data_IF_050656288203
#
_entry.id   IF_050656288203
#
_cell.length_a   1.000
_cell.length_b   1.000
_cell.length_c   1.000
_cell.angle_alpha   90.00
_cell.angle_beta   90.00
_cell.angle_gamma   90.00
#
_symmetry.space_group_name_H-M   'P 1'
#
loop_
_entity.id
_entity.type
_entity.pdbx_description
1 polymer ?
#
# COMPACT_ATOMS: atom_id res chain seq x y z
N UNK A 1 5.41 16.25 -5.47
CA UNK A 1 4.61 16.54 -3.98
C UNK A 1 3.32 16.58 -4.04
N UNK A 2 2.40 17.17 -5.36
CA UNK A 2 1.44 16.91 -5.54
C UNK A 2 1.10 15.77 -5.73
N UNK A 3 1.40 14.61 -6.70
CA UNK A 3 1.13 13.08 -6.55
C UNK A 3 0.90 12.41 -5.60
N UNK A 4 2.16 12.88 -4.45
CA UNK A 4 1.85 11.67 -3.38
C UNK A 4 0.44 12.19 -2.53
N UNK A 5 0.54 13.23 -2.68
CA UNK A 5 -1.47 13.87 -2.02
C UNK A 5 -2.40 13.17 -2.62
N UNK A 6 -2.31 13.66 -3.94
CA UNK A 6 -3.49 12.90 -4.77
C UNK A 6 -4.10 11.53 -4.55
N UNK A 7 -2.87 10.30 -5.03
CA UNK A 7 -3.01 8.68 -4.37
C UNK A 7 -3.33 9.42 -2.92
N UNK A 8 -2.57 9.70 -2.19
CA UNK A 8 -3.25 9.30 -0.96
C UNK A 8 -4.48 10.20 -0.22
N UNK A 9 -5.38 10.78 -0.82
CA UNK A 9 -6.22 11.14 -1.06
C UNK A 9 -5.97 13.05 0.46
N UNK A 10 -5.23 12.85 0.52
CA UNK A 10 -4.78 14.27 1.47
C UNK A 10 -5.05 15.29 0.92
N UNK A 11 -6.02 16.01 0.04
CA UNK A 11 -6.10 16.71 -0.32
C UNK A 11 -7.17 17.48 0.09
N UNK A 12 -7.12 18.81 0.99
CA UNK A 12 -8.14 19.15 1.69
C UNK A 12 -9.28 20.15 0.75
N UNK A 13 -8.96 20.05 -0.28
CA UNK A 13 -10.20 20.33 -1.35
C UNK A 13 -9.50 20.09 -2.76
N UNK A 14 -10.89 19.45 -3.32
CA UNK A 14 -10.14 19.30 -5.59
C UNK A 14 -10.26 20.71 -5.70
N UNK A 15 -11.30 21.22 -5.51
CA UNK A 15 -11.57 22.86 -6.12
C UNK A 15 -10.08 24.00 -6.39
N UNK A 16 -9.59 23.79 -4.75
CA UNK A 16 -8.39 24.25 -4.41
C UNK A 16 -7.13 24.17 -5.57
N UNK A 17 -7.07 22.91 -5.54
CA UNK A 17 -6.17 22.14 -6.68
C UNK A 17 -6.14 22.60 -7.77
N UNK A 18 -7.56 22.41 -7.95
CA UNK A 18 -7.80 22.60 -9.73
C UNK A 18 -7.31 24.57 -10.31
N UNK A 19 -8.11 24.93 -9.46
CA UNK A 19 -7.93 26.70 -9.22
C UNK A 19 -6.80 27.17 -9.23
N UNK A 20 -5.28 25.87 -8.25
CA UNK A 20 -4.10 26.63 -8.44
C UNK A 20 -3.12 26.39 -9.49
N UNK A 21 -4.21 25.50 -10.32
CA UNK A 21 -3.74 24.70 -11.82
C UNK A 21 -3.89 25.40 -12.61
N UNK A 22 -4.85 26.47 -12.40
CA UNK A 22 -5.56 27.14 -13.48
C UNK A 22 -4.70 28.73 -13.45
N UNK A 23 -4.28 28.90 -11.84
CA UNK A 23 -3.46 29.92 -12.18
C UNK A 23 -1.60 29.87 -12.69
N UNK A 24 -1.51 28.34 -12.15
CA UNK A 24 0.26 28.31 -12.68
C UNK A 24 -0.01 28.23 -14.36
N UNK A 25 -1.30 27.81 -15.16
CA UNK A 25 -1.10 27.86 -16.43
C UNK A 25 -1.21 29.23 -17.18
N UNK A 26 -2.01 30.33 -16.41
CA UNK A 26 -1.79 31.19 -17.00
C UNK A 26 -0.19 32.34 -16.53
N UNK A 27 -0.06 31.94 -15.76
CA UNK A 27 1.53 32.14 -15.50
C UNK A 27 2.68 31.93 -15.87
N UNK A 28 2.76 30.56 -15.81
CA UNK A 28 3.87 29.52 -16.67
C UNK A 28 3.49 28.82 -17.89
N UNK A 29 2.31 29.11 -18.38
CA UNK A 29 1.98 28.41 -19.81
C UNK A 29 1.14 27.40 -19.53
N UNK A 30 0.80 26.75 -20.91
CA UNK A 30 0.54 25.00 -20.64
C UNK A 30 0.34 24.33 -20.82
N UNK A 31 2.43 24.18 -21.15
CA UNK A 31 3.14 23.52 -21.54
C UNK A 31 3.70 22.50 -20.17
N UNK A 32 3.71 23.96 -19.20
CA UNK A 32 4.08 23.84 -17.73
C UNK A 32 3.62 22.78 -17.28
N UNK A 33 2.37 23.30 -17.38
CA UNK A 33 1.20 22.37 -16.44
C UNK A 33 0.40 21.11 -16.95
N UNK A 34 0.72 20.98 -17.98
CA UNK A 34 0.13 19.80 -19.15
C UNK A 34 -0.13 18.74 -18.10
N UNK A 35 1.25 18.09 -17.72
CA UNK A 35 1.36 16.53 -16.52
C UNK A 35 0.64 16.75 -15.81
N UNK A 36 0.33 18.37 -14.61
CA UNK A 36 -0.74 18.59 -13.58
C UNK A 36 -1.92 18.16 -14.00
N UNK A 37 -2.59 19.00 -15.06
CA UNK A 37 -3.54 18.31 -15.37
C UNK A 37 -4.63 17.30 -15.70
N UNK A 38 -3.43 16.72 -16.62
CA UNK A 38 -3.44 15.35 -16.74
C UNK A 38 -3.65 14.01 -15.69
N UNK A 39 -2.72 14.79 -14.53
CA UNK A 39 -2.93 13.88 -13.60
C UNK A 39 -4.12 13.65 -12.75
N UNK A 40 -4.69 15.46 -12.68
CA UNK A 40 -6.37 15.28 -12.46
C UNK A 40 -7.32 14.56 -13.19
N UNK A 41 -7.19 14.74 -13.82
CA UNK A 41 -7.90 14.25 -15.43
C UNK A 41 -8.02 12.34 -14.93
N UNK A 42 -7.14 12.23 -15.14
CA UNK A 42 -7.04 10.61 -14.59
C UNK A 42 -7.42 10.33 -13.41
N UNK A 43 -7.29 11.10 -12.14
CA UNK A 43 -8.18 10.44 -11.13
C UNK A 43 -9.92 10.86 -11.48
N UNK A 44 -10.32 11.67 -11.92
CA UNK A 44 -11.66 11.79 -12.14
C UNK A 44 -11.76 10.27 -13.00
N UNK A 45 -11.32 10.00 -13.82
CA UNK A 45 -11.49 9.19 -14.52
C UNK A 45 -11.64 7.42 -13.84
N UNK A 46 -10.43 7.41 -12.93
CA UNK A 46 -10.17 6.64 -12.05
C UNK A 46 -11.66 6.05 -11.27
N UNK A 47 -11.82 7.44 -10.73
CA UNK A 47 -13.14 7.37 -10.02
C UNK A 47 -14.19 6.54 -10.31
N UNK A 48 -14.70 7.04 -11.73
CA UNK A 48 -15.44 6.51 -12.29
C UNK A 48 -15.38 4.37 -13.27
N UNK A 49 -14.16 4.29 -12.84
CA UNK A 49 -14.35 2.80 -13.22
C UNK A 49 -14.76 2.18 -11.38
N UNK A 50 -14.73 2.63 -10.58
CA UNK A 50 -15.09 1.75 -9.48
C UNK A 50 -16.78 1.46 -9.17
N UNK A 51 -17.58 1.86 -9.55
CA UNK A 51 -19.08 1.10 -9.68
C UNK A 51 -18.93 0.65 -11.09
N UNK A 52 -18.68 0.24 -12.44
CA UNK A 52 -18.52 -0.48 -13.26
C UNK A 52 -17.93 -1.84 -12.45
N UNK A 53 -16.71 -1.59 -12.06
CA UNK A 53 -16.33 -2.58 -11.45
C UNK A 53 -16.80 -3.73 -10.35
N UNK A 54 -18.06 -2.73 -9.45
CA UNK A 54 -18.58 -3.27 -8.61
C UNK A 54 -19.47 -4.46 -8.71
N UNK A 55 -20.55 -3.53 -10.08
CA UNK A 55 -21.37 -4.32 -11.18
C UNK A 55 -20.87 -6.00 -11.67
N UNK A 56 -19.45 -5.52 -12.16
CA UNK A 56 -18.97 -7.02 -12.50
C UNK A 56 -18.77 -7.57 -11.77
N UNK A 57 -18.08 -7.43 -10.76
CA UNK A 57 -18.11 -8.29 -9.27
C UNK A 57 -19.37 -9.46 -8.89
N UNK A 58 -20.61 -8.04 -8.74
CA UNK A 58 -22.05 -8.63 -8.52
C UNK A 58 -22.61 -9.94 -9.75
N UNK A 59 -22.30 -9.36 -11.06
CA UNK A 59 -22.89 -9.79 -11.63
C UNK A 59 -22.17 -11.45 -11.90
N UNK A 60 -21.14 -11.56 -11.63
CA UNK A 60 -19.87 -12.35 -12.00
C UNK A 60 -19.69 -13.50 -10.97
N UNK A 61 -20.12 -12.87 -9.86
CA UNK A 61 -20.57 -14.00 -8.75
C UNK A 61 -19.39 -14.09 -7.95
N UNK A 62 -18.12 -13.08 -7.66
CA UNK A 62 -17.15 -12.73 -7.22
C UNK A 62 -17.28 -12.67 -5.70
N UNK A 63 -16.54 -13.76 -4.98
CA UNK A 63 -16.93 -13.59 -3.48
C UNK A 63 -15.81 -12.99 -2.93
N UNK A 64 -16.26 -11.39 -3.12
CA UNK A 64 -14.98 -10.32 -2.49
C UNK A 64 -14.44 -10.68 -0.91
N UNK A 65 -13.72 -11.69 -0.59
CA UNK A 65 -13.65 -12.13 0.62
C UNK A 65 -12.56 -10.17 1.03
N UNK A 66 -11.96 -9.48 0.15
CA UNK A 66 -11.54 -8.41 0.83
C UNK A 66 -12.25 -7.39 -0.14
N UNK A 67 -12.29 -6.25 1.09
CA UNK A 67 -12.33 -4.95 -0.19
C UNK A 67 -11.32 -4.57 -0.81
N UNK A 68 -11.60 -3.89 -2.22
CA UNK A 68 -10.42 -3.73 -3.04
C UNK A 68 -10.88 -2.39 -3.52
N UNK A 69 -9.95 -1.13 -3.61
CA UNK A 69 -10.14 -0.29 -4.06
C UNK A 69 -9.16 0.40 -4.85
N UNK A 70 -8.68 0.37 -5.92
CA UNK A 70 -7.83 0.99 -7.33
C UNK A 70 -7.79 2.26 -7.43
N UNK A 71 -6.71 3.14 -8.42
CA UNK A 71 -6.89 3.84 -8.90
C UNK A 71 -5.12 3.73 -10.50
N UNK A 72 -6.31 4.16 -11.33
CA UNK A 72 -5.43 3.75 -12.80
C UNK A 72 -5.06 5.31 -13.25
N UNK A 73 -3.96 5.03 -13.55
CA UNK A 73 -3.31 6.28 -14.09
C UNK A 73 -1.97 6.26 -15.38
N UNK A 74 -2.53 7.33 -15.80
CA UNK A 74 -1.24 7.11 -16.70
C UNK A 74 0.40 7.23 -16.93
N UNK A 75 0.79 6.17 -17.52
CA UNK A 75 2.42 6.14 -16.72
C UNK A 75 3.22 7.63 -17.26
N UNK A 76 3.11 8.38 -17.94
CA UNK A 76 3.63 9.39 -18.64
C UNK A 76 3.25 10.48 -17.72
N UNK A 77 2.49 10.59 -17.37
CA UNK A 77 1.65 11.99 -16.60
C UNK A 77 2.15 11.43 -15.21
N UNK A 78 2.66 10.85 -14.15
CA UNK A 78 2.50 10.38 -13.37
C UNK A 78 4.28 10.13 -13.15
N UNK A 79 4.56 10.95 -11.76
CA UNK A 79 6.66 11.11 -11.54
C UNK A 79 6.67 9.44 -10.39
N UNK A 80 5.81 8.06 -10.91
CA UNK A 80 6.26 7.32 -10.19
C UNK A 80 6.90 6.02 -10.71
N UNK A 81 7.80 5.76 -9.86
CA UNK A 81 9.06 4.58 -10.68
C UNK A 81 8.18 3.06 -11.12
N UNK A 82 8.65 2.31 -11.69
CA UNK A 82 8.42 1.28 -12.47
C UNK A 82 8.75 0.65 -10.76
N UNK A 83 7.63 -0.33 -10.60
CA UNK A 83 7.85 -1.50 -9.77
C UNK A 83 9.06 -1.81 -9.38
N UNK A 84 9.47 -2.20 -8.03
CA UNK A 84 10.97 -3.30 -8.07
C UNK A 84 9.90 -4.90 -8.23
N UNK A 85 11.01 -5.55 -7.77
CA UNK A 85 10.61 -7.22 -7.66
C UNK A 85 10.27 -7.22 -6.45
N UNK A 86 8.83 -7.72 -6.49
CA UNK A 86 7.66 -7.92 -4.89
C UNK A 86 6.53 -9.20 -5.28
N UNK A 87 6.84 -9.27 -4.75
CA UNK A 87 5.70 -11.26 -4.64
C UNK A 87 4.37 -10.42 -3.86
N UNK A 88 3.19 -10.29 -4.98
CA UNK A 88 1.95 -9.77 -4.05
C UNK A 88 0.99 -11.22 -3.80
N UNK A 89 0.73 -11.29 -2.15
CA UNK A 89 0.29 -12.35 -1.15
C UNK A 89 -1.22 -12.75 -2.33
N UNK A 90 -1.44 -13.68 -2.67
CA UNK A 90 -2.72 -14.41 -3.02
C UNK A 90 -4.10 -13.82 -2.69
N UNK A 91 -4.62 -13.00 -1.30
CA UNK A 91 -5.33 -12.40 -0.79
C UNK A 91 -5.50 -11.41 -1.75
N UNK A 92 -4.02 -10.86 -2.11
CA UNK A 92 -4.09 -9.38 -2.70
C UNK A 92 -3.88 -9.58 -4.52
N UNK A 93 -3.76 -10.54 -4.89
CA UNK A 93 -3.78 -10.96 -6.23
C UNK A 93 -4.89 -11.36 -7.04
N UNK A 94 -5.63 -12.13 -6.28
CA UNK A 94 -6.76 -12.58 -6.91
C UNK A 94 -8.25 -11.01 -6.98
N UNK A 95 -7.65 -10.03 -6.18
CA UNK A 95 -8.76 -8.80 -6.25
C UNK A 95 -8.34 -7.88 -7.69
N UNK A 96 -6.67 -7.67 -7.55
CA UNK A 96 -6.16 -7.41 -8.94
C UNK A 96 -6.44 -8.00 -10.06
N UNK A 97 -6.02 -9.33 -10.46
CA UNK A 97 -6.48 -9.59 -11.49
C UNK A 97 -7.73 -10.09 -11.88
N UNK A 98 -8.54 -9.96 -10.79
CA UNK A 98 -10.01 -9.72 -11.44
C UNK A 98 -10.35 -8.68 -11.99
N UNK A 99 -9.70 -7.39 -11.62
CA UNK A 99 -9.79 -5.67 -12.09
C UNK A 99 -8.87 -5.98 -12.93
N UNK A 100 -8.08 -6.43 -13.51
CA UNK A 100 -7.35 -6.49 -14.34
C UNK A 100 -8.01 -7.11 -15.56
N UNK A 101 -8.72 -8.06 -15.40
CA UNK A 101 -9.13 -8.87 -16.80
C UNK A 101 -10.74 -7.59 -17.02
N UNK A 102 -11.42 -6.97 -15.93
CA UNK A 102 -12.42 -6.74 -15.87
C UNK A 102 -11.81 -5.21 -16.87
N UNK A 103 -10.66 -4.80 -16.42
CA UNK A 103 -10.41 -3.23 -17.34
C UNK A 103 -10.30 -3.84 -18.83
N UNK A 104 -9.44 -4.86 -18.58
CA UNK A 104 -8.91 -5.30 -20.51
C UNK A 104 -10.38 -5.50 -21.19
N UNK A 105 -11.47 -6.10 -20.58
CA UNK A 105 -12.52 -6.16 -21.06
C UNK A 105 -13.73 -5.02 -21.76
N UNK A 106 -13.43 -4.02 -20.58
CA UNK A 106 -14.69 -3.18 -20.79
C UNK A 106 -13.67 -2.33 -21.72
N UNK A 107 -12.80 -2.20 -22.87
CA UNK A 107 -12.68 -1.05 -23.85
C UNK A 107 -11.20 -0.91 -23.87
N UNK A 108 -10.31 -1.43 -23.14
CA UNK A 108 -9.18 -0.78 -22.68
C UNK A 108 -8.16 -1.94 -23.06
N UNK A 109 -8.46 -2.59 -24.27
CA UNK A 109 -7.81 -3.78 -24.99
C UNK A 109 -6.52 -2.92 -25.81
N UNK A 110 -5.68 -3.76 -25.20
CA UNK A 110 -4.02 -3.62 -25.63
C UNK A 110 -3.12 -2.53 -24.51
N UNK A 111 -4.14 -2.56 -23.38
CA UNK A 111 -3.35 -1.66 -22.14
C UNK A 111 -3.23 -2.86 -21.08
N UNK A 112 -1.78 -2.21 -20.79
CA UNK A 112 -1.02 -3.30 -19.35
C UNK A 112 -0.86 -2.58 -17.97
N UNK A 113 -1.71 -2.68 -17.01
CA UNK A 113 -2.01 -2.63 -15.98
C UNK A 113 -0.74 -2.72 -15.25
N UNK A 114 0.15 -1.70 -13.93
CA UNK A 114 1.53 -2.11 -13.22
C UNK A 114 1.04 -1.79 -12.33
N UNK A 115 1.08 -2.99 -10.89
CA UNK A 115 0.33 -2.27 -9.58
C UNK A 115 1.67 -1.31 -9.18
N UNK A 116 1.95 -0.20 -8.72
CA UNK A 116 3.01 0.67 -7.73
C UNK A 116 2.28 0.68 -6.17
N UNK A 117 3.00 -0.40 -5.68
CA UNK A 117 3.01 -1.62 -4.53
C UNK A 117 3.32 -0.16 -3.59
N UNK A 118 4.70 0.32 -3.93
CA UNK A 118 5.01 1.65 -3.20
C UNK A 118 4.42 2.89 -2.15
N UNK A 119 2.83 3.05 -2.98
CA UNK A 119 1.80 3.73 -2.77
C UNK A 119 0.48 3.56 -2.56
N UNK A 120 0.71 1.92 -2.83
CA UNK A 120 -1.10 1.13 -1.94
C UNK A 120 -0.90 0.88 -0.48
N UNK A 121 -1.75 0.88 -0.08
CA UNK A 121 -2.31 0.49 1.48
C UNK A 121 -3.32 -0.04 1.95
N UNK A 122 -3.50 -0.67 2.75
CA UNK A 122 -4.42 -1.91 3.25
C UNK A 122 -4.49 -1.73 4.55
N UNK A 123 -5.61 -3.00 4.94
CA UNK A 123 -6.30 -2.84 6.38
C UNK A 123 -6.53 -4.14 6.80
N UNK A 124 -5.63 -4.26 8.14
CA UNK A 124 -5.60 -5.85 8.42
C UNK A 124 -6.02 -6.13 10.03
N UNK A 125 -7.16 -6.93 9.94
CA UNK A 125 -7.77 -7.31 10.75
C UNK A 125 -6.95 -8.26 11.94
N UNK A 126 -6.26 -8.18 13.40
CA UNK A 126 -6.24 -9.14 14.15
C UNK A 126 -7.09 -9.98 14.69
N UNK A 127 -6.72 -11.46 14.46
CA UNK A 127 -7.60 -12.17 14.83
C UNK A 127 -7.21 -12.71 16.26
N UNK A 128 -6.11 -12.54 17.01
CA UNK A 128 -5.58 -13.38 17.88
C UNK A 128 -5.36 -12.29 19.36
N UNK A 129 -6.34 -11.13 19.34
CA UNK A 129 -6.40 -9.82 20.21
C UNK A 129 -7.89 -9.95 20.52
N UNK A 130 -8.26 -9.88 21.46
CA UNK A 130 -9.47 -9.34 21.94
C UNK A 130 -9.60 -8.14 22.64
N UNK A 131 -10.05 -6.43 22.16
CA UNK A 131 -11.16 -6.73 21.28
C UNK A 131 -9.94 -6.74 20.18
N UNK A 132 -10.57 -7.05 18.52
CA UNK A 132 -9.81 -7.13 17.57
C UNK A 132 -9.34 -5.99 17.06
N UNK A 133 -8.20 -5.58 16.56
CA UNK A 133 -7.77 -4.22 16.11
C UNK A 133 -7.38 -3.82 14.38
N UNK A 134 -7.88 -2.98 13.94
CA UNK A 134 -7.63 -2.80 12.35
C UNK A 134 -5.99 -1.97 12.60
N UNK A 135 -5.44 -2.91 11.81
CA UNK A 135 -4.06 -2.10 11.36
C UNK A 135 -4.14 -1.43 9.59
N UNK A 136 -4.06 -0.20 10.08
CA UNK A 136 -3.59 0.43 8.70
C UNK A 136 -2.18 0.38 8.59
N UNK A 137 -1.57 -0.65 6.96
CA UNK A 137 -0.60 -0.55 6.77
C UNK A 137 -0.08 -0.36 5.20
N UNK A 138 1.04 -0.09 5.24
CA UNK A 138 1.56 0.20 3.89
C UNK A 138 1.71 -1.75 3.19
N UNK A 139 1.57 -1.83 1.93
CA UNK A 139 1.11 -3.06 1.11
C UNK A 139 2.35 -4.14 1.57
N UNK A 140 3.96 -3.47 2.02
CA UNK A 140 5.39 -4.24 2.37
C UNK A 140 4.82 -4.64 3.75
N UNK A 141 4.37 -3.40 4.48
CA UNK A 141 4.05 -4.09 5.71
C UNK A 141 2.98 -5.35 6.02
N UNK A 142 2.17 -5.37 5.08
CA UNK A 142 0.76 -6.10 4.84
C UNK A 142 1.42 -7.49 4.58
N UNK A 143 2.01 -7.55 3.60
CA UNK A 143 2.75 -8.52 3.06
C UNK A 143 4.03 -9.30 4.38
N UNK A 144 4.65 -8.76 4.78
CA UNK A 144 5.24 -8.73 6.11
C UNK A 144 4.53 -9.68 7.05
N UNK A 145 3.30 -9.02 7.44
CA UNK A 145 2.87 -9.57 8.67
C UNK A 145 1.85 -10.52 8.23
N UNK A 146 1.63 -11.01 7.37
CA UNK A 146 0.81 -11.98 6.14
C UNK A 146 1.45 -13.19 6.40
N UNK A 147 3.22 -13.06 6.70
CA UNK A 147 3.88 -14.28 6.21
C UNK A 147 3.32 -15.08 7.47
N UNK A 148 3.42 -14.41 8.74
CA UNK A 148 3.57 -15.18 9.97
C UNK A 148 1.99 -15.76 10.32
N UNK A 149 0.97 -15.96 8.89
CA UNK A 149 0.07 -16.80 8.80
C UNK A 149 0.42 -18.07 8.55
N UNK A 150 1.62 -18.22 8.14
CA UNK A 150 2.06 -19.37 7.38
C UNK A 150 3.13 -20.11 8.67
N UNK A 151 3.55 -19.10 9.17
CA UNK A 151 4.74 -19.43 10.18
C UNK A 151 4.82 -18.59 11.44
N UNK A 152 4.74 -19.13 12.73
CA UNK A 152 5.70 -17.87 14.14
C UNK A 152 6.30 -17.35 13.96
N UNK A 153 7.44 -17.81 13.62
CA UNK A 153 8.70 -17.28 12.90
C UNK A 153 9.33 -17.95 11.90
N UNK A 154 10.37 -16.58 11.35
CA UNK A 154 10.61 -16.19 10.13
C UNK A 154 12.39 -15.24 10.53
N UNK A 155 13.00 -16.24 9.58
CA UNK A 155 14.55 -15.26 9.36
C UNK A 155 14.49 -14.55 8.21
N UNK A 156 15.33 -13.07 8.51
CA UNK A 156 15.07 -12.34 7.64
C UNK A 156 15.47 -12.58 6.06
N UNK A 157 16.10 -13.25 6.34
CA UNK A 157 16.79 -14.12 4.14
C UNK A 157 15.57 -14.79 3.63
N UNK A 158 14.95 -15.72 4.71
CA UNK A 158 13.75 -16.67 4.16
C UNK A 158 12.53 -15.80 4.12
N UNK A 159 12.72 -14.32 4.49
CA UNK A 159 11.28 -13.24 4.68
C UNK A 159 11.38 -13.01 2.97
N UNK A 160 12.97 -12.29 2.72
CA UNK A 160 13.41 -11.96 1.38
C UNK A 160 12.84 -13.10 0.35
N UNK A 161 13.13 -13.99 0.22
CA UNK A 161 12.86 -14.70 -0.73
C UNK A 161 11.58 -15.18 -0.80
N UNK A 162 10.66 -15.27 0.07
CA UNK A 162 9.01 -15.33 -0.16
C UNK A 162 8.80 -13.87 -0.77
N UNK A 163 9.24 -12.66 -0.29
CA UNK A 163 8.51 -11.45 -0.38
C UNK A 163 9.04 -11.19 -1.81
N UNK A 164 10.52 -11.31 -2.16
CA UNK A 164 11.10 -10.40 -3.35
C UNK A 164 11.30 -9.17 -2.85
N UNK A 165 11.39 -8.45 -1.37
CA UNK A 165 11.34 -6.99 -1.26
C UNK A 165 13.19 -7.22 -1.07
N UNK A 166 13.57 -6.06 -1.28
CA UNK A 166 15.30 -5.30 -1.65
C UNK A 166 15.62 -5.45 -0.03
N UNK A 167 16.70 -5.88 0.28
CA UNK A 167 17.41 -5.72 1.87
C UNK A 167 17.26 -4.29 2.21
N UNK A 168 17.26 -3.35 1.75
CA UNK A 168 17.54 -1.66 2.15
C UNK A 168 15.69 -1.82 2.75
N UNK A 169 14.67 -2.12 1.45
CA UNK A 169 13.56 -1.75 2.20
C UNK A 169 12.98 -2.74 3.16
N UNK A 170 13.69 -4.13 3.30
CA UNK A 170 13.21 -5.01 4.03
C UNK A 170 13.42 -4.73 5.69
N UNK A 171 14.56 -3.90 5.82
CA UNK A 171 15.05 -3.72 6.86
C UNK A 171 14.20 -3.07 7.60
N UNK A 172 14.47 -1.41 6.70
CA UNK A 172 13.13 -0.19 7.35
C UNK A 172 11.77 -1.05 7.61
N UNK A 173 11.07 -1.65 6.42
CA UNK A 173 9.73 -2.26 7.02
C UNK A 173 9.86 -3.07 8.63
N UNK A 174 10.54 -3.90 8.50
CA UNK A 174 11.19 -4.66 10.04
C UNK A 174 11.69 -3.27 11.39
N UNK A 175 12.63 -2.88 10.95
CA UNK A 175 12.64 -1.66 11.56
C UNK A 175 11.04 -1.04 12.26
N UNK A 176 10.06 -0.61 11.33
CA UNK A 176 8.55 0.45 11.68
C UNK A 176 8.07 -0.78 12.44
N UNK A 177 8.13 -1.64 12.19
CA UNK A 177 7.26 -2.84 12.68
C UNK A 177 7.61 -3.37 14.34
N UNK A 178 8.92 -3.32 14.63
CA UNK A 178 9.67 -3.44 16.02
C UNK A 178 9.50 -2.43 16.31
N UNK A 179 9.70 -1.74 16.04
CA UNK A 179 9.28 0.02 17.04
C UNK A 179 8.04 0.27 17.40
N UNK A 180 6.86 -0.25 16.33
CA UNK A 180 5.53 -0.53 17.06
C UNK A 180 4.66 -2.03 17.60
N UNK A 181 5.51 -2.38 18.01
CA UNK A 181 6.29 -4.03 18.88
C UNK A 181 4.70 -5.00 18.40
N UNK A 182 4.79 -4.80 16.96
CA UNK A 182 4.06 -5.76 16.53
C UNK A 182 4.72 -7.48 16.01
N UNK A 183 6.03 -6.95 15.90
CA UNK A 183 6.80 -8.11 16.05
C UNK A 183 8.48 -7.70 17.27
N UNK A 184 8.81 -9.15 17.58
CA UNK A 184 9.67 -9.33 18.08
C UNK A 184 11.05 -9.76 17.70
N UNK A 185 12.28 -9.27 18.06
CA UNK A 185 13.26 -10.34 17.41
C UNK A 185 14.15 -10.82 18.84
N UNK A 186 14.12 -11.93 18.66
CA UNK A 186 14.79 -13.07 20.06
C UNK A 186 16.08 -12.27 20.52
N UNK A 187 17.04 -11.57 20.08
CA UNK A 187 18.33 -11.32 20.20
C UNK A 187 18.65 -9.95 20.31
N UNK A 188 18.14 -8.73 19.85
CA UNK A 188 18.29 -7.45 19.58
C UNK A 188 17.94 -6.45 20.23
N UNK A 189 18.14 -5.54 20.72
CA UNK A 189 17.75 -4.12 21.52
C UNK A 189 17.34 -3.66 20.36
N UNK A 190 15.89 -3.16 20.50
CA UNK A 190 16.06 -2.42 19.27
C UNK A 190 16.49 -0.75 18.49
N UNK A 191 17.48 -0.44 20.00
CA UNK A 191 18.42 0.69 19.37
C UNK A 191 19.37 0.41 18.95
N UNK A 192 20.33 -0.49 18.43
CA UNK A 192 21.10 -1.10 17.30
C UNK A 192 21.01 -1.75 16.49
N UNK A 193 20.43 -1.44 15.49
CA UNK A 193 19.59 -1.23 14.20
C UNK A 193 20.65 -1.85 13.11
N UNK A 194 22.26 -2.35 13.42
CA UNK A 194 23.03 -2.02 12.54
C UNK A 194 23.63 -3.02 11.76
N UNK A 195 23.12 -3.51 10.66
CA UNK A 195 23.78 -4.37 9.01
C UNK A 195 23.87 -5.59 9.49
N UNK A 196 23.85 -6.36 10.40
CA UNK A 196 24.35 -8.07 10.78
C UNK A 196 22.88 -9.03 11.00
N UNK A 197 21.89 -8.82 10.16
CA UNK A 197 20.42 -9.59 11.03
C UNK A 197 20.03 -10.37 10.23
N UNK A 198 20.94 -11.17 9.47
CA UNK A 198 20.49 -12.41 8.00
C UNK A 198 19.90 -13.57 8.68
N UNK A 199 20.37 -13.67 9.86
CA UNK A 199 20.09 -15.00 10.94
C UNK A 199 19.15 -14.94 11.94
N UNK A 200 18.75 -14.06 12.15
CA UNK A 200 18.12 -13.88 13.50
C UNK A 200 16.64 -13.81 13.40
N UNK A 201 15.98 -14.90 13.79
CA UNK A 201 14.60 -15.13 13.82
C UNK A 201 13.33 -14.25 15.03
N UNK A 202 13.00 -13.55 13.69
CA UNK A 202 11.96 -13.04 14.07
C UNK A 202 10.27 -13.33 14.07
N UNK A 203 9.64 -13.21 15.06
CA UNK A 203 8.62 -13.53 15.75
C UNK A 203 7.13 -12.17 15.83
N UNK A 204 5.94 -13.37 15.66
CA UNK A 204 5.40 -12.19 15.68
C UNK A 204 4.94 -11.94 17.14
N UNK A 205 4.69 -10.44 17.76
CA UNK A 205 4.65 -10.55 19.55
C UNK A 205 2.91 -10.64 19.40
N UNK A 206 2.31 -11.88 19.73
CA UNK A 206 0.88 -12.52 20.28
C UNK A 206 0.72 -11.37 21.53
N UNK A 207 1.62 -11.05 22.40
CA UNK A 207 0.80 -10.42 23.94
C UNK A 207 1.18 -9.03 23.77
N UNK A 208 0.59 -7.83 22.88
CA UNK A 208 0.30 -7.51 22.60
C UNK A 208 -0.82 -6.54 23.43
N UNK A 209 -0.88 -6.18 24.62
CA UNK A 209 -1.93 -5.47 24.79
C UNK A 209 -2.40 -4.28 24.06
N UNK A 210 -2.46 -3.75 22.50
CA UNK A 210 -2.44 -2.19 22.01
C UNK A 210 -2.72 -1.10 22.46
N UNK A 211 -3.87 -1.92 23.41
CA UNK A 211 -5.02 -0.61 24.47
C UNK A 211 -4.14 0.37 25.26
N UNK A 212 -2.65 -0.61 26.17
CA UNK A 212 -1.71 0.21 26.86
C UNK A 212 -1.03 1.00 25.75
N UNK A 213 -0.02 0.52 25.07
CA UNK A 213 0.69 1.07 24.13
C UNK A 213 0.75 2.41 23.52
N UNK A 214 -0.88 2.12 23.03
CA UNK A 214 -1.18 3.70 22.39
C UNK A 214 -1.82 4.84 22.87
N UNK A 215 -1.96 4.56 24.56
CA UNK A 215 -2.38 5.29 25.50
C UNK A 215 -0.78 6.26 25.69
N UNK A 216 0.28 5.22 25.34
CA UNK A 216 1.46 6.37 26.27
C UNK A 216 2.24 7.01 24.79
N UNK A 217 1.95 6.56 23.68
CA UNK A 217 1.99 7.38 22.33
C UNK A 217 0.93 8.99 22.57
N UNK A 218 -0.30 8.77 22.88
CA UNK A 218 -0.92 10.08 23.05
C UNK A 218 -0.98 10.54 24.22
N UNK A 219 -0.45 9.92 25.46
CA UNK A 219 0.15 11.26 26.02
C UNK A 219 1.32 11.73 26.16
N UNK A 220 2.09 12.07 25.19
CA UNK A 220 3.30 12.65 24.56
C UNK A 220 3.01 13.52 23.64
N UNK A 221 2.01 14.29 24.16
CA UNK A 221 2.40 16.07 23.94
C UNK A 221 1.22 16.89 24.20
#
# INVERSE_FOLDING_TARGET
MLAKRLVGQLSASDEYEESMISKLKEVCGFEYTSKLQRMFQDIGVSKDLIDPYRKYCEENKLDDIVDFSVMVFSSNSWPFAAPSNFVLPIELKKPFDSFTKFYTQQKHTGRKLTLVHQHSKGDLQTLYTKPKYILHVSTYQMVVLLLFNKSSSWTVERMKDETQIEDALLLQVLCGLLKSKLITCAEINVDEFDKDFKETDIKMNYNINIAEDFKRIIRKH
#
